data_IF_905724821032
#
_entry.id   IF_905724821032
#
_cell.length_a   1.000
_cell.length_b   1.000
_cell.length_c   1.000
_cell.angle_alpha   90.00
_cell.angle_beta   90.00
_cell.angle_gamma   90.00
#
_symmetry.space_group_name_H-M   'P 1'
#
loop_
_entity.id
_entity.type
_entity.pdbx_description
1 polymer ?
#
# COMPACT_ATOMS: atom_id res chain seq x y z
N UNK A 1 71.79 42.44 -10.43
CA UNK A 1 71.39 41.19 -10.77
C UNK A 1 70.08 40.90 -9.73
N UNK A 2 69.09 40.78 -11.10
CA UNK A 2 68.09 40.67 -10.82
C UNK A 2 67.26 39.37 -10.32
N UNK A 3 66.68 39.39 -9.38
CA UNK A 3 65.94 37.99 -8.58
C UNK A 3 64.52 37.35 -9.37
N UNK A 4 64.59 36.28 -10.13
CA UNK A 4 63.50 35.58 -10.66
C UNK A 4 62.59 34.68 -9.61
N UNK A 5 61.30 35.51 -9.52
CA UNK A 5 60.59 34.78 -8.31
C UNK A 5 59.84 33.76 -9.47
N UNK A 6 59.61 32.28 -9.24
CA UNK A 6 58.98 31.43 -9.65
C UNK A 6 57.83 31.45 -8.80
N UNK A 7 56.59 32.06 -9.25
CA UNK A 7 55.28 32.19 -9.15
C UNK A 7 54.27 30.37 -9.53
N UNK A 8 54.45 29.58 -8.73
CA UNK A 8 53.43 28.15 -9.14
C UNK A 8 52.15 28.58 -9.53
N UNK A 9 51.67 28.32 -10.61
CA UNK A 9 49.73 28.29 -10.73
C UNK A 9 49.21 27.30 -9.90
N UNK A 10 47.72 27.65 -9.48
CA UNK A 10 47.41 26.45 -8.84
C UNK A 10 46.06 26.18 -9.71
N UNK A 11 45.67 25.20 -9.92
CA UNK A 11 44.89 25.28 -11.35
C UNK A 11 43.62 24.42 -10.06
N UNK A 12 43.27 25.38 -10.01
CA UNK A 12 41.77 25.40 -8.88
C UNK A 12 40.88 24.19 -10.02
N UNK A 13 40.91 22.87 -10.01
CA UNK A 13 39.28 22.22 -10.94
C UNK A 13 38.05 22.42 -10.20
N UNK A 14 37.34 22.76 -10.98
CA UNK A 14 36.06 23.52 -10.39
C UNK A 14 35.03 22.00 -10.66
N UNK A 15 35.06 21.19 -9.76
CA UNK A 15 34.08 20.01 -10.03
C UNK A 15 32.98 20.56 -9.90
N UNK A 16 32.12 20.30 -11.04
CA UNK A 16 30.70 20.51 -12.20
C UNK A 16 29.88 19.43 -11.09
N UNK A 17 28.79 19.97 -9.99
CA UNK A 17 27.70 18.76 -9.40
C UNK A 17 26.78 18.55 -10.63
N UNK A 18 26.79 18.16 -11.30
CA UNK A 18 25.73 17.27 -12.03
C UNK A 18 24.13 17.19 -11.14
N UNK A 19 23.86 18.46 -11.07
CA UNK A 19 22.09 17.59 -10.39
C UNK A 19 21.37 16.95 -11.31
N UNK A 20 21.69 15.52 -11.39
CA UNK A 20 20.88 14.59 -11.93
C UNK A 20 19.13 15.05 -11.31
N UNK A 21 18.30 15.91 -12.44
CA UNK A 21 17.15 16.24 -12.12
C UNK A 21 16.20 14.62 -11.97
N UNK A 22 15.99 13.61 -11.02
CA UNK A 22 15.01 12.96 -11.51
C UNK A 22 14.05 13.62 -11.39
N UNK A 23 13.82 12.79 -12.62
CA UNK A 23 12.02 12.89 -13.20
C UNK A 23 11.49 12.28 -11.63
N UNK A 24 10.70 13.27 -11.39
CA UNK A 24 9.77 12.94 -9.82
C UNK A 24 8.35 12.81 -10.42
N UNK A 25 8.06 11.50 -11.02
CA UNK A 25 7.05 10.84 -11.79
C UNK A 25 5.70 11.70 -10.94
N UNK A 26 4.79 11.97 -12.01
CA UNK A 26 3.75 12.60 -11.15
C UNK A 26 3.32 11.07 -10.54
N UNK A 27 3.47 10.72 -9.38
CA UNK A 27 3.12 9.70 -8.89
C UNK A 27 1.28 9.39 -8.73
N UNK A 28 0.66 9.16 -9.17
CA UNK A 28 -0.93 8.82 -8.97
C UNK A 28 -0.96 8.80 -7.56
N UNK A 29 -2.13 9.37 -6.96
CA UNK A 29 -2.56 9.02 -5.35
C UNK A 29 -3.03 7.81 -5.44
N UNK A 30 -2.78 6.93 -4.38
CA UNK A 30 -3.85 5.63 -4.31
C UNK A 30 -4.57 5.97 -3.07
N UNK A 31 -5.49 5.60 -3.12
CA UNK A 31 -6.88 5.07 -2.19
C UNK A 31 -6.40 4.12 -1.21
N UNK A 32 -6.60 3.96 0.18
CA UNK A 32 -6.35 3.58 0.81
C UNK A 32 -7.78 3.15 2.07
N UNK A 33 -8.27 1.79 1.61
CA UNK A 33 -9.40 2.26 2.71
C UNK A 33 -8.60 1.08 3.96
N UNK A 34 -9.08 1.77 5.32
CA UNK A 34 -8.56 1.12 6.17
C UNK A 34 -9.58 0.55 7.75
N UNK A 35 -10.03 -0.66 7.68
CA UNK A 35 -11.04 -1.21 8.17
C UNK A 35 -10.58 -1.73 9.43
N UNK A 36 -10.96 -0.74 10.50
CA UNK A 36 -10.96 -1.68 11.39
C UNK A 36 -12.07 -2.24 12.71
N UNK A 37 -12.07 -3.64 12.99
CA UNK A 37 -13.06 -4.48 13.58
C UNK A 37 -12.40 -5.42 14.88
N UNK A 38 -13.83 -5.87 15.55
CA UNK A 38 -13.81 -6.43 16.93
C UNK A 38 -14.13 -8.37 16.42
N UNK A 39 -12.85 -9.27 16.09
CA UNK A 39 -13.47 -10.19 15.92
C UNK A 39 -14.72 -11.33 16.88
N UNK A 40 -15.59 -11.69 16.49
CA UNK A 40 -16.65 -12.03 16.81
C UNK A 40 -17.03 -13.33 17.40
N UNK A 41 -15.74 -14.48 17.11
CA UNK A 41 -15.23 -15.34 17.70
C UNK A 41 -13.79 -15.87 17.27
N UNK A 42 -13.36 -17.07 17.77
CA UNK A 42 -11.99 -17.03 18.14
C UNK A 42 -12.13 -18.67 17.07
N UNK A 43 -11.81 -17.85 16.06
CA UNK A 43 -11.16 -19.31 14.39
C UNK A 43 -10.43 -18.35 13.71
N UNK A 44 -9.53 -19.11 12.93
CA UNK A 44 -8.29 -18.84 12.11
C UNK A 44 -7.42 -17.88 13.16
N UNK A 45 -6.80 -18.58 14.15
CA UNK A 45 -6.11 -17.75 15.08
C UNK A 45 -6.50 -16.48 15.52
N UNK A 46 -7.76 -16.23 15.01
CA UNK A 46 -8.38 -14.88 15.60
C UNK A 46 -8.84 -14.96 17.17
N UNK A 47 -8.68 -14.08 17.53
CA UNK A 47 -9.55 -14.34 19.48
C UNK A 47 -10.28 -13.20 19.57
N UNK A 48 -11.78 -13.89 19.58
CA UNK A 48 -12.67 -13.36 19.67
C UNK A 48 -13.00 -11.98 20.85
N UNK A 49 -12.82 -10.80 20.42
CA UNK A 49 -13.38 -9.68 21.41
C UNK A 49 -11.77 -8.61 21.26
N UNK A 50 -10.81 -9.34 20.16
CA UNK A 50 -10.05 -8.63 20.24
C UNK A 50 -9.87 -7.90 18.94
N UNK A 51 -9.69 -6.13 18.78
CA UNK A 51 -9.67 -5.67 17.46
C UNK A 51 -8.34 -5.72 16.36
N UNK A 52 -8.69 -5.51 15.06
CA UNK A 52 -7.87 -6.11 13.95
C UNK A 52 -8.30 -5.28 12.96
N UNK A 53 -6.85 -4.52 12.55
CA UNK A 53 -7.30 -3.76 11.47
C UNK A 53 -6.55 -4.45 9.95
N UNK A 54 -7.00 -4.11 8.70
CA UNK A 54 -7.20 -4.54 7.52
C UNK A 54 -6.73 -3.53 6.72
N UNK A 55 -6.28 -3.25 6.01
CA UNK A 55 -5.92 -2.24 4.53
C UNK A 55 -5.43 -2.46 3.18
N UNK A 56 -6.98 -2.17 2.73
CA UNK A 56 -6.86 -2.51 1.12
C UNK A 56 -6.29 -1.00 0.13
N UNK A 57 -5.59 -1.35 -0.28
CA UNK A 57 -5.26 -0.36 -1.48
C UNK A 57 -5.73 -0.58 -2.56
N UNK A 58 -6.43 0.46 -3.72
CA UNK A 58 -7.00 0.32 -4.24
C UNK A 58 -6.20 0.93 -5.82
N UNK A 59 -6.50 0.67 -6.71
CA UNK A 59 -5.90 1.17 -8.24
C UNK A 59 -7.21 2.37 -8.62
N UNK A 60 -6.73 3.37 -8.03
CA UNK A 60 -7.54 4.34 -8.44
C UNK A 60 -7.73 5.06 -9.72
N UNK A 61 -6.91 4.65 -11.00
CA UNK A 61 -7.30 4.71 -12.22
C UNK A 61 -8.25 3.81 -12.86
N UNK A 62 -8.21 2.68 -11.96
CA UNK A 62 -9.23 1.46 -12.56
C UNK A 62 -10.30 2.24 -13.38
N UNK A 63 -10.72 2.02 -14.64
CA UNK A 63 -11.64 2.39 -15.19
C UNK A 63 -11.85 0.78 -16.46
N UNK A 64 -12.76 0.12 -15.90
CA UNK A 64 -13.23 -1.09 -16.53
C UNK A 64 -13.88 -0.37 -18.17
N UNK A 65 -13.24 -1.33 -19.01
CA UNK A 65 -13.78 -1.31 -20.70
C UNK A 65 -15.46 -1.29 -20.53
N UNK A 66 -15.59 -2.14 -19.75
CA UNK A 66 -17.08 -2.87 -19.74
C UNK A 66 -18.20 -1.84 -19.29
N UNK A 67 -18.98 -1.55 -19.81
CA UNK A 67 -20.23 -0.42 -19.24
C UNK A 67 -21.43 -1.04 -18.09
N UNK A 68 -21.44 -2.83 -18.76
CA UNK A 68 -21.72 -3.38 -17.68
C UNK A 68 -21.52 -3.40 -16.14
N UNK A 69 -19.50 -3.81 -16.22
CA UNK A 69 -19.20 -3.43 -14.77
C UNK A 69 -18.72 -2.52 -14.37
N UNK A 70 -18.91 -1.37 -14.43
CA UNK A 70 -18.89 -0.25 -13.56
C UNK A 70 -20.46 0.64 -14.27
N UNK A 71 -20.93 0.32 -13.20
CA UNK A 71 -22.15 0.83 -13.52
C UNK A 71 -22.78 2.30 -12.37
N UNK A 72 -23.50 3.34 -12.91
CA UNK A 72 -23.59 4.51 -12.73
C UNK A 72 -25.26 4.62 -12.41
N UNK A 73 -25.83 4.42 -11.47
CA UNK A 73 -27.42 5.01 -11.33
C UNK A 73 -27.31 6.47 -10.96
N UNK A 74 -29.25 6.77 -10.63
CA UNK A 74 -28.80 7.71 -9.98
C UNK A 74 -28.96 7.62 -7.79
N UNK A 75 -28.51 6.15 -7.84
CA UNK A 75 -28.27 5.67 -6.22
C UNK A 75 -27.23 5.17 -5.84
N UNK A 76 -26.60 4.34 -6.74
CA UNK A 76 -25.37 4.07 -6.88
C UNK A 76 -24.22 4.02 -7.76
N UNK A 77 -22.97 3.86 -7.25
CA UNK A 77 -21.85 3.45 -8.12
C UNK A 77 -21.43 2.19 -7.63
N UNK A 78 -20.80 1.10 -8.88
CA UNK A 78 -20.26 0.06 -8.72
C UNK A 78 -18.79 -0.09 -9.39
N UNK A 79 -17.94 -0.55 -8.98
CA UNK A 79 -17.04 -0.84 -9.70
C UNK A 79 -16.56 -2.41 -9.87
N UNK A 80 -16.28 -3.46 -10.68
CA UNK A 80 -16.15 -4.40 -10.67
C UNK A 80 -15.48 -5.12 -11.49
N UNK A 81 -14.66 -5.94 -11.03
CA UNK A 81 -13.35 -7.05 -11.49
C UNK A 81 -13.82 -8.26 -11.69
N UNK A 82 -14.30 -8.98 -12.84
CA UNK A 82 -15.05 -10.03 -12.81
C UNK A 82 -13.97 -10.99 -13.91
N UNK A 83 -12.78 -10.37 -14.58
CA UNK A 83 -11.88 -10.72 -15.68
C UNK A 83 -10.31 -10.41 -15.97
N UNK A 84 -9.72 -11.64 -15.99
CA UNK A 84 -7.81 -11.64 -15.58
C UNK A 84 -7.22 -10.45 -16.44
N UNK A 85 -8.17 -10.07 -17.88
CA UNK A 85 -7.74 -8.76 -19.05
C UNK A 85 -8.35 -7.17 -18.38
N UNK A 86 -9.25 -7.57 -17.00
CA UNK A 86 -9.53 -6.42 -16.54
C UNK A 86 -8.20 -5.48 -15.73
N UNK A 87 -8.03 -4.47 -15.77
CA UNK A 87 -7.33 -3.81 -14.52
C UNK A 87 -7.68 -4.10 -13.46
N UNK A 88 -6.40 -4.37 -12.83
CA UNK A 88 -6.80 -4.91 -10.85
C UNK A 88 -7.79 -3.74 -10.47
N UNK A 89 -8.73 -3.93 -9.77
CA UNK A 89 -9.32 -2.85 -8.74
C UNK A 89 -8.16 -3.02 -7.52
N UNK A 90 -7.88 -3.85 -6.58
CA UNK A 90 -7.05 -3.47 -5.51
C UNK A 90 -5.74 -4.19 -5.59
N UNK A 91 -4.98 -3.28 -5.12
CA UNK A 91 -3.24 -3.55 -5.69
C UNK A 91 -2.81 -4.39 -4.50
N UNK A 92 -3.05 -4.18 -3.24
CA UNK A 92 -2.98 -4.90 -2.06
C UNK A 92 -3.75 -4.75 -0.95
N UNK A 93 -3.38 -5.97 0.01
CA UNK A 93 -4.40 -5.91 1.11
C UNK A 93 -3.43 -6.38 2.30
N UNK A 94 -3.25 -5.67 3.02
CA UNK A 94 -2.30 -5.42 4.16
C UNK A 94 -2.71 -5.67 5.97
N UNK A 95 -2.29 -6.43 6.86
CA UNK A 95 -2.76 -6.65 8.17
C UNK A 95 -1.31 -6.48 9.24
N UNK A 96 -1.18 -6.68 9.97
CA UNK A 96 -0.30 -7.19 10.64
C UNK A 96 -0.69 -8.69 11.37
N UNK A 97 -1.91 -8.83 11.66
CA UNK A 97 -2.21 -10.48 11.78
C UNK A 97 -2.34 -11.06 10.15
N UNK A 98 -1.86 -11.14 9.09
CA UNK A 98 -1.77 -11.57 8.31
C UNK A 98 -0.12 -11.84 8.10
N UNK A 99 -0.16 -13.03 7.45
CA UNK A 99 1.26 -13.26 6.24
C UNK A 99 1.15 -13.59 5.15
N UNK A 100 2.15 -13.11 4.25
CA UNK A 100 2.33 -13.39 3.29
C UNK A 100 2.23 -11.99 2.03
N UNK A 101 2.15 -12.41 1.19
CA UNK A 101 1.65 -10.76 -0.02
C UNK A 101 0.29 -11.08 -0.66
N UNK A 102 -0.31 -10.13 -0.85
CA UNK A 102 -1.69 -10.42 -1.61
C UNK A 102 -1.05 -10.60 -3.27
N UNK A 103 -1.54 -11.35 -3.69
CA UNK A 103 -1.35 -11.62 -5.27
C UNK A 103 -3.55 -11.96 -5.67
N UNK A 104 -3.48 -11.06 -6.91
CA UNK A 104 -4.44 -11.40 -7.66
C UNK A 104 -4.45 -12.42 -8.29
N UNK A 105 -5.85 -13.08 -8.09
CA UNK A 105 -6.41 -14.24 -8.72
C UNK A 105 -6.61 -14.35 -9.97
N UNK A 106 -5.70 -14.97 -10.64
CA UNK A 106 -5.59 -15.31 -11.98
C UNK A 106 -5.95 -16.81 -12.73
N UNK A 107 -6.66 -17.68 -11.65
CA UNK A 107 -6.79 -18.74 -12.52
C UNK A 107 -7.63 -19.64 -12.95
N UNK A 108 -8.85 -19.17 -12.95
CA UNK A 108 -10.17 -19.25 -13.74
C UNK A 108 -10.92 -18.65 -14.41
N UNK A 109 -11.99 -18.84 -14.81
CA UNK A 109 -12.86 -17.93 -16.06
C UNK A 109 -13.85 -17.42 -14.83
N UNK A 110 -14.27 -16.12 -14.65
CA UNK A 110 -15.15 -15.46 -13.87
C UNK A 110 -13.57 -14.86 -12.75
N UNK A 111 -12.52 -15.26 -12.64
CA UNK A 111 -11.29 -14.77 -11.92
C UNK A 111 -10.95 -13.24 -12.46
N UNK A 112 -10.56 -12.79 -11.83
CA UNK A 112 -10.82 -11.96 -9.77
C UNK A 112 -11.89 -11.96 -10.10
N UNK A 113 -12.79 -11.78 -8.80
CA UNK A 113 -14.78 -11.38 -8.71
C UNK A 113 -14.14 -10.47 -7.61
N UNK A 114 -13.63 -9.11 -8.38
CA UNK A 114 -13.52 -8.10 -7.29
C UNK A 114 -14.86 -6.94 -7.64
N UNK A 115 -14.98 -6.20 -6.06
CA UNK A 115 -16.03 -5.40 -6.52
C UNK A 115 -16.12 -4.27 -5.87
N UNK A 116 -16.39 -2.91 -5.95
CA UNK A 116 -16.71 -2.17 -4.44
C UNK A 116 -17.92 -1.24 -5.08
N UNK A 117 -18.55 -1.33 -4.52
CA UNK A 117 -20.38 -0.63 -4.03
C UNK A 117 -20.55 0.08 -3.21
N UNK A 118 -20.93 1.76 -3.94
CA UNK A 118 -21.77 2.28 -2.83
C UNK A 118 -23.26 2.53 -3.01
N UNK A 119 -23.93 2.99 -2.12
CA UNK A 119 -25.60 3.21 -1.83
C UNK A 119 -25.70 4.55 -0.94
N UNK A 120 -26.14 5.08 -2.10
CA UNK A 120 -26.56 6.68 -1.57
C UNK A 120 -27.78 6.66 -0.49
N UNK A 121 -28.63 5.83 -0.53
CA UNK A 121 -29.98 6.06 0.28
C UNK A 121 -29.30 5.44 1.57
N UNK A 122 -28.39 4.44 1.84
CA UNK A 122 -27.91 4.16 3.13
C UNK A 122 -26.41 4.68 3.55
N UNK A 123 -26.07 5.34 2.94
CA UNK A 123 -25.09 5.90 2.77
C UNK A 123 -23.73 4.71 2.96
N UNK A 124 -24.00 3.48 2.05
CA UNK A 124 -23.45 2.62 2.42
C UNK A 124 -22.12 2.15 1.52
N UNK A 125 -21.15 1.59 2.30
CA UNK A 125 -20.10 0.79 1.31
C UNK A 125 -20.06 -0.74 1.62
N UNK A 126 -20.12 -1.13 0.47
CA UNK A 126 -19.30 -2.82 0.03
C UNK A 126 -18.14 -2.70 -0.74
N UNK A 127 -17.30 -3.72 0.02
CA UNK A 127 -16.24 -4.20 -0.40
C UNK A 127 -15.86 -5.72 -0.31
N UNK A 128 -15.14 -6.09 -1.81
CA UNK A 128 -15.48 -7.99 -1.72
C UNK A 128 -14.09 -7.86 -2.52
N UNK A 129 -13.34 -9.07 -2.63
CA UNK A 129 -12.13 -9.17 -2.89
C UNK A 129 -12.32 -10.78 -2.85
N UNK A 130 -12.94 -11.63 -3.77
CA UNK A 130 -12.96 -12.98 -4.05
C UNK A 130 -12.44 -13.58 -5.40
N UNK A 131 -12.39 -14.66 -4.88
CA UNK A 131 -11.95 -15.52 -6.04
C UNK A 131 -12.95 -17.17 -6.33
N UNK A 132 -13.22 -17.19 -7.55
CA UNK A 132 -14.68 -18.09 -7.58
C UNK A 132 -14.40 -19.11 -7.25
N UNK A 133 -13.21 -20.07 -7.06
CA UNK A 133 -12.62 -21.54 -7.17
C UNK A 133 -11.30 -21.61 -5.97
N UNK A 134 -10.73 -20.28 -5.88
CA UNK A 134 -8.98 -20.97 -5.11
C UNK A 134 -9.20 -19.83 -3.69
N UNK A 135 -7.71 -19.89 -3.03
CA UNK A 135 -7.60 -19.13 -2.14
C UNK A 135 -6.98 -18.16 -2.36
N UNK A 136 -7.17 -16.69 -2.07
CA UNK A 136 -6.84 -15.44 -3.03
C UNK A 136 -5.07 -15.74 -2.32
N UNK A 137 -4.25 -16.16 -3.77
CA UNK A 137 -2.89 -16.50 -3.62
C UNK A 137 -2.25 -15.43 -2.79
N UNK A 138 -1.38 -16.16 -1.93
CA UNK A 138 0.14 -15.27 -1.14
C UNK A 138 -0.23 -15.28 0.76
N UNK A 139 -1.84 -14.88 0.47
CA UNK A 139 -2.08 -14.42 1.93
C UNK A 139 -2.90 -15.50 2.93
N UNK A 140 -2.19 -15.23 3.81
CA UNK A 140 -2.78 -16.24 5.23
C UNK A 140 -3.44 -15.56 6.40
N UNK A 141 -3.83 -16.33 7.37
CA UNK A 141 -4.40 -15.93 8.70
C UNK A 141 -3.45 -16.04 9.71
N UNK A 142 -3.76 -15.58 11.07
CA UNK A 142 -2.74 -16.24 11.39
C UNK A 142 -2.52 -17.49 12.32
N UNK A 143 -3.35 -18.17 11.89
CA UNK A 143 -3.26 -20.15 12.41
C UNK A 143 -2.71 -20.62 10.78
N UNK A 144 -2.05 -19.93 9.71
CA UNK A 144 -1.79 -20.17 8.61
C UNK A 144 -2.18 -20.83 7.40
N UNK A 145 -4.24 -20.66 7.42
CA UNK A 145 -4.98 -20.80 6.61
C UNK A 145 -5.20 -19.85 5.94
N UNK A 146 -4.69 -20.03 4.24
CA UNK A 146 -5.31 -19.71 3.57
C UNK A 146 -6.20 -19.19 3.03
N UNK A 147 -6.62 -17.82 2.96
CA UNK A 147 -7.67 -16.61 2.98
C UNK A 147 -8.55 -17.05 1.14
N UNK A 148 -9.76 -16.91 1.12
CA UNK A 148 -10.45 -17.28 0.50
C UNK A 148 -10.73 -15.96 -0.30
N UNK A 149 -11.57 -15.09 0.48
CA UNK A 149 -12.15 -13.90 0.42
C UNK A 149 -12.30 -13.11 1.46
N UNK A 150 -12.36 -11.69 0.97
CA UNK A 150 -11.99 -10.71 2.03
C UNK A 150 -13.84 -9.70 1.57
N UNK A 151 -14.84 -9.79 2.65
CA UNK A 151 -15.79 -9.03 2.66
C UNK A 151 -16.65 -8.27 3.28
N UNK A 152 -16.12 -6.95 2.92
CA UNK A 152 -16.94 -5.49 3.90
C UNK A 152 -18.14 -5.03 3.23
N UNK A 153 -19.07 -5.51 4.48
CA UNK A 153 -20.73 -5.51 3.83
C UNK A 153 -21.02 -4.24 4.76
N UNK A 154 -21.94 -3.41 4.13
CA UNK A 154 -23.26 -2.73 4.62
C UNK A 154 -21.91 -1.53 5.71
N UNK A 155 -20.72 -1.21 5.42
CA UNK A 155 -20.27 -0.21 6.04
C UNK A 155 -20.52 1.21 5.79
N UNK A 156 -21.86 1.85 7.61
CA UNK A 156 -22.14 2.90 7.31
C UNK A 156 -21.82 3.49 8.36
N UNK A 157 -22.20 5.26 7.61
CA UNK A 157 -21.55 6.01 8.74
C UNK A 157 -22.19 7.61 8.52
N UNK A 158 -22.21 8.39 9.72
CA UNK A 158 -23.21 9.65 9.26
C UNK A 158 -22.33 10.47 8.74
N UNK A 159 -20.47 10.15 8.54
CA UNK A 159 -19.78 11.14 8.18
C UNK A 159 -19.73 10.76 6.78
N UNK A 160 -20.06 10.05 5.97
CA UNK A 160 -19.91 9.91 4.77
C UNK A 160 -20.91 11.13 3.94
N UNK A 161 -20.17 11.06 2.76
CA UNK A 161 -21.04 11.51 1.59
C UNK A 161 -21.16 10.76 0.52
N UNK A 162 -21.58 9.73 0.24
CA UNK A 162 -21.41 8.54 -0.93
C UNK A 162 -22.67 8.84 -1.87
N UNK A 163 -22.50 10.40 -2.28
CA UNK A 163 -23.36 10.96 -2.95
C UNK A 163 -23.29 10.24 -4.90
N UNK A 164 -24.51 9.53 -5.32
CA UNK A 164 -23.83 8.67 -6.20
C UNK A 164 -23.41 9.95 -7.59
N UNK A 165 -22.22 9.42 -8.46
CA UNK A 165 -21.41 10.06 -9.23
C UNK A 165 -21.39 9.49 -10.55
N UNK A 166 -22.50 9.56 -11.31
CA UNK A 166 -22.82 9.63 -13.13
C UNK A 166 -21.26 9.55 -13.75
N UNK A 167 -20.60 10.27 -13.19
CA UNK A 167 -19.43 11.41 -13.95
C UNK A 167 -17.68 10.68 -13.30
N UNK A 168 -18.01 10.35 -12.10
CA UNK A 168 -16.76 9.43 -11.36
C UNK A 168 -16.84 8.08 -12.14
N UNK A 169 -16.02 8.24 -13.53
CA UNK A 169 -15.77 6.75 -13.88
C UNK A 169 -14.73 6.19 -13.51
N UNK A 170 -13.70 6.97 -12.84
CA UNK A 170 -12.58 6.56 -11.95
C UNK A 170 -12.62 6.19 -10.75
N UNK A 171 -12.26 5.43 -9.98
CA UNK A 171 -12.34 5.53 -8.48
C UNK A 171 -11.86 6.17 -7.77
N UNK A 172 -10.57 6.09 -7.80
CA UNK A 172 -9.89 7.53 -7.14
C UNK A 172 -10.61 8.87 -7.16
N UNK A 173 -10.97 8.94 -8.11
CA UNK A 173 -11.54 10.29 -8.55
C UNK A 173 -12.92 11.06 -7.47
N UNK A 174 -13.51 9.32 -7.42
CA UNK A 174 -14.99 9.46 -6.66
C UNK A 174 -14.56 9.56 -5.18
N UNK A 175 -13.27 8.59 -4.57
CA UNK A 175 -13.07 8.35 -3.47
C UNK A 175 -12.15 9.77 -2.27
N UNK A 176 -11.68 10.70 -3.99
CA UNK A 176 -11.14 11.65 -3.44
C UNK A 176 -10.97 12.73 -2.22
N UNK A 177 -12.64 12.76 -2.16
CA UNK A 177 -13.24 13.51 -1.06
C UNK A 177 -13.93 12.96 0.40
N UNK A 178 -13.03 12.27 0.19
CA UNK A 178 -13.29 11.13 1.62
C UNK A 178 -12.41 10.63 2.51
N UNK A 179 -11.04 11.62 2.37
CA UNK A 179 -9.89 11.76 3.02
C UNK A 179 -10.17 12.14 4.65
N UNK A 180 -10.59 10.55 5.81
CA UNK A 180 -10.77 10.81 6.86
C UNK A 180 -10.84 9.74 7.35
N UNK A 181 -11.54 9.81 9.01
CA UNK A 181 -11.43 8.45 9.67
C UNK A 181 -12.97 8.47 10.06
N UNK A 182 -13.56 7.71 9.88
CA UNK A 182 -15.05 7.77 10.19
C UNK A 182 -15.79 7.06 11.06
N UNK A 183 -16.37 6.98 11.87
CA UNK A 183 -16.95 6.07 13.12
C UNK A 183 -18.15 5.25 11.79
N UNK A 184 -17.95 4.00 12.05
CA UNK A 184 -18.79 2.98 11.63
C UNK A 184 -20.50 2.55 12.12
N UNK A 185 -21.56 3.20 12.09
CA UNK A 185 -22.62 3.05 12.75
C UNK A 185 -22.97 1.47 13.12
N UNK A 186 -22.96 0.77 11.90
CA UNK A 186 -23.58 -0.33 11.75
C UNK A 186 -22.17 -1.03 10.49
N UNK A 187 -21.98 -2.37 10.20
CA UNK A 187 -21.04 -2.69 9.11
C UNK A 187 -20.48 -4.44 9.69
N UNK A 188 -20.20 -5.17 8.84
CA UNK A 188 -19.34 -6.36 9.34
C UNK A 188 -18.36 -6.31 7.91
N UNK A 189 -17.25 -7.08 8.77
CA UNK A 189 -15.97 -7.40 7.56
C UNK A 189 -15.68 -9.11 8.18
N UNK A 190 -15.89 -9.76 6.52
CA UNK A 190 -16.17 -11.17 6.66
C UNK A 190 -14.53 -11.72 6.17
N UNK A 191 -14.09 -12.61 6.68
CA UNK A 191 -12.99 -13.04 6.22
C UNK A 191 -13.26 -14.97 5.50
N UNK A 192 -13.23 -15.04 4.41
CA UNK A 192 -13.95 -16.40 4.78
C UNK A 192 -12.21 -17.34 4.44
N UNK A 193 -12.30 -19.01 4.51
CA UNK A 193 -11.52 -19.84 3.90
C UNK A 193 -11.69 -21.07 2.99
N UNK A 194 -11.64 -21.72 1.69
CA UNK A 194 -11.62 -22.29 1.25
C UNK A 194 -12.34 -23.86 2.38
N UNK A 195 -11.63 -23.91 3.18
CA UNK A 195 -11.63 -25.30 4.24
C UNK A 195 -12.24 -25.08 5.67
N UNK A 196 -11.86 -24.21 6.01
CA UNK A 196 -12.02 -23.78 7.21
C UNK A 196 -13.06 -22.64 7.94
N UNK A 197 -14.28 -22.32 6.57
CA UNK A 197 -15.10 -21.00 7.47
C UNK A 197 -14.49 -20.28 7.05
N UNK A 198 -15.35 -19.19 7.95
CA UNK A 198 -15.43 -17.65 7.69
C UNK A 198 -15.11 -17.82 9.30
N UNK A 199 -14.12 -16.21 9.44
CA UNK A 199 -14.53 -15.18 10.83
C UNK A 199 -15.14 -13.72 10.68
N UNK A 200 -16.08 -13.74 11.14
CA UNK A 200 -16.23 -12.26 11.25
C UNK A 200 -15.82 -11.22 12.00
N UNK A 201 -15.69 -10.03 11.19
CA UNK A 201 -15.36 -8.79 12.44
C UNK A 201 -16.41 -7.65 12.26
N UNK A 202 -17.12 -7.25 13.79
CA UNK A 202 -18.01 -6.43 14.03
C UNK A 202 -17.38 -4.89 13.88
N UNK A 203 -17.43 -4.53 12.69
CA UNK A 203 -17.23 -2.78 12.18
C UNK A 203 -17.89 -1.94 13.07
N UNK A 204 -19.15 -1.95 12.69
CA UNK A 204 -19.79 -1.13 14.61
C UNK A 204 -19.36 -0.86 15.47
N UNK A 205 -19.69 -0.01 15.60
CA UNK A 205 -19.07 1.30 17.19
C UNK A 205 -17.10 1.06 16.65
N UNK A 206 -16.49 0.91 15.46
CA UNK A 206 -15.06 1.21 15.52
C UNK A 206 -15.16 1.91 13.96
N UNK A 207 -14.43 2.07 12.99
CA UNK A 207 -13.82 3.07 12.41
C UNK A 207 -13.07 1.98 10.69
N UNK A 208 -13.69 3.05 10.39
CA UNK A 208 -12.98 2.92 8.45
C UNK A 208 -12.03 4.10 8.17
N UNK A 209 -11.10 4.48 8.14
CA UNK A 209 -10.00 5.44 7.32
C UNK A 209 -9.87 5.34 5.91
N UNK A 210 -10.07 6.56 5.36
CA UNK A 210 -9.66 6.17 3.89
C UNK A 210 -9.05 7.54 3.58
N UNK A 211 -7.32 7.61 3.38
CA UNK A 211 -6.52 7.95 2.67
C UNK A 211 -6.00 8.16 1.72
N UNK A 212 -5.28 9.16 1.10
CA UNK A 212 -4.72 9.37 -0.44
C UNK A 212 -3.18 9.11 -0.23
N UNK A 213 -2.22 8.32 -0.49
CA UNK A 213 -1.11 8.03 -0.24
C UNK A 213 -0.34 8.77 -1.26
N UNK A 214 0.14 9.89 -1.53
CA UNK A 214 1.17 10.52 -3.09
C UNK A 214 2.21 9.84 -2.63
N UNK A 215 2.47 8.79 -3.65
CA UNK A 215 3.80 7.62 -3.70
C UNK A 215 4.06 6.64 -2.37
N UNK A 216 3.54 4.83 -3.28
CA UNK A 216 4.33 4.13 -2.59
C UNK A 216 5.55 4.15 -3.07
N UNK A 217 7.01 4.08 -2.48
CA UNK A 217 8.11 4.46 -2.83
C UNK A 217 8.29 3.11 -3.51
N UNK A 218 8.47 3.16 -4.87
CA UNK A 218 8.69 1.98 -5.94
C UNK A 218 10.10 1.19 -5.22
N UNK A 219 10.44 -0.52 -5.25
CA UNK A 219 11.29 -1.42 -4.33
C UNK A 219 12.26 -1.13 -5.40
N UNK A 220 12.30 0.24 -6.04
CA UNK A 220 13.70 0.46 -6.75
C UNK A 220 14.29 1.95 -6.05
N UNK A 221 13.58 2.78 -5.36
CA UNK A 221 13.27 3.64 -3.79
C UNK A 221 14.43 3.26 -3.10
N UNK A 222 14.15 2.18 -2.53
CA UNK A 222 14.64 1.23 -1.39
C UNK A 222 16.19 0.74 -2.01
N UNK A 223 16.02 0.33 -2.99
CA UNK A 223 17.48 -0.10 -3.77
C UNK A 223 18.32 0.61 -3.78
N UNK A 224 18.29 2.06 -4.59
CA UNK A 224 18.88 3.24 -4.84
C UNK A 224 19.40 4.02 -3.34
N UNK A 225 18.57 3.96 -2.07
CA UNK A 225 18.58 4.04 -0.78
C UNK A 225 19.52 3.43 -0.15
N UNK A 226 19.88 1.94 -0.39
CA UNK A 226 20.77 0.60 0.23
C UNK A 226 21.70 1.23 -0.38
N UNK A 227 21.55 1.27 -1.91
CA UNK A 227 23.31 1.63 -2.74
C UNK A 227 23.95 2.88 -2.06
N UNK A 228 23.25 3.95 -2.11
CA UNK A 228 24.09 5.05 -1.72
C UNK A 228 24.77 5.21 -0.14
N UNK A 229 23.89 3.60 0.80
CA UNK A 229 24.38 3.95 1.98
C UNK A 229 25.93 2.83 1.88
N UNK A 230 25.24 2.00 1.37
CA UNK A 230 26.48 1.28 0.83
C UNK A 230 27.74 1.53 0.37
N UNK A 231 27.77 2.59 -0.14
CA UNK A 231 28.72 3.49 -0.95
C UNK A 231 29.64 4.42 -0.25
N UNK A 232 28.45 4.90 0.85
CA UNK A 232 29.23 5.80 1.82
C UNK A 232 30.34 5.03 2.97
N UNK A 233 29.55 3.74 3.19
CA UNK A 233 30.23 3.14 3.81
C UNK A 233 31.44 2.43 3.26
N UNK A 234 31.39 2.35 2.00
CA UNK A 234 33.12 1.60 1.36
C UNK A 234 34.04 3.24 1.49
N UNK A 235 33.39 4.20 1.44
CA UNK A 235 34.25 5.30 0.79
C UNK A 235 34.64 5.84 2.55
N UNK A 236 34.38 5.35 3.77
CA UNK A 236 34.47 5.86 4.75
C UNK A 236 35.20 4.38 5.41
N UNK A 237 35.53 3.65 5.02
CA UNK A 237 36.52 2.09 5.36
C UNK A 237 37.35 2.38 4.36
N UNK A 238 37.76 3.03 3.37
CA UNK A 238 38.78 3.31 2.44
C UNK A 238 39.37 4.28 3.13
N UNK A 239 38.78 5.42 3.38
CA UNK A 239 39.63 6.30 4.61
C UNK A 239 40.06 5.88 5.89
N UNK A 240 39.77 4.96 6.23
CA UNK A 240 40.24 4.59 7.75
C UNK A 240 41.64 2.99 7.58
N UNK A 241 41.94 2.63 6.29
CA UNK A 241 42.55 2.16 6.27
C UNK A 241 44.02 2.59 5.50
N UNK A 242 44.12 3.81 5.36
CA UNK A 242 45.12 4.75 4.65
C UNK A 242 45.47 5.57 5.79
N UNK A 243 45.56 5.11 7.43
CA UNK A 243 46.24 6.30 8.28
C UNK A 243 47.51 5.27 8.66
N UNK A 244 48.77 6.19 7.96
CA UNK A 244 50.18 5.69 8.02
C UNK A 244 50.70 5.31 9.25
N UNK A 245 50.92 4.56 9.88
CA UNK A 245 51.77 4.41 11.49
C UNK A 245 53.15 4.98 11.05
N UNK A 246 53.00 6.10 11.82
CA UNK A 246 54.46 6.74 12.24
C UNK A 246 53.72 7.35 13.34
N UNK A 247 54.89 7.02 14.49
CA UNK A 247 55.61 7.41 15.84
C UNK A 247 55.84 6.18 16.93
N UNK A 248 57.08 5.46 16.20
CA UNK A 248 58.71 5.70 16.47
C UNK A 248 58.54 5.66 17.81
N UNK A 249 58.79 4.52 18.62
CA UNK A 249 60.16 4.68 19.96
C UNK A 249 60.09 6.03 20.19
N UNK A 250 60.01 6.12 22.01
CA UNK A 250 61.43 6.63 22.16
C UNK A 250 61.09 5.96 23.94
N UNK A 251 62.52 5.70 24.17
CA UNK A 251 63.41 5.13 24.85
C UNK A 251 64.06 6.05 26.27
N UNK A 252 63.52 5.55 27.07
CA UNK A 252 64.24 6.35 28.63
C UNK A 252 63.52 5.53 29.99
N UNK A 253 64.18 4.73 30.48
CA UNK A 253 65.43 4.71 31.51
C UNK A 253 64.76 4.96 32.43
N UNK A 254 65.49 4.36 33.41
CA UNK A 254 65.47 4.13 34.95
C UNK A 254 64.47 4.89 35.96
#
# INVERSE_FOLDING_TARGET
MKKTILRRSVAVATIGFFFSAFAVGLCGQTTVFTITGQAESTNLGYVQGNTYTFSFTMNDNFANANAYDTSFDDRHNWWREELTGNDQLFLDVTSSSLSGTYQRPTLAAGDPSSEIKTDENYDSLTMTIDSNLETLSGLTSPDGTGIHMFYAQNLESDGWNLTADSTAYEVGDYFSSLDGSYSIGYGKFFMNTPSSGYIQFNVGGNSVAVSHISAVPEPSAFAAILGAAALVGVMTQRRRTKRPASAVNDLGAA
#
